data_IF_870616963985
#
_entry.id   IF_870616963985
#
_cell.length_a   1.000
_cell.length_b   1.000
_cell.length_c   1.000
_cell.angle_alpha   90.00
_cell.angle_beta   90.00
_cell.angle_gamma   90.00
#
_symmetry.space_group_name_H-M   'P 1'
#
loop_
_entity.id
_entity.type
_entity.pdbx_description
1 polymer ?
#
# COMPACT_ATOMS: atom_id res chain seq x y z
N UNK A 1 18.41 48.28 34.07
CA UNK A 1 17.32 48.30 33.21
C UNK A 1 17.00 46.83 32.26
N UNK A 2 16.15 46.27 32.63
CA UNK A 2 15.84 44.85 31.77
C UNK A 2 15.17 44.97 30.20
N UNK A 3 15.99 44.25 29.93
CA UNK A 3 15.67 44.02 28.03
C UNK A 3 15.82 42.40 28.09
N UNK A 4 14.97 41.74 27.74
CA UNK A 4 14.57 40.38 27.82
C UNK A 4 13.27 40.57 26.72
N UNK A 5 13.52 39.28 26.13
CA UNK A 5 12.49 39.16 25.01
C UNK A 5 13.37 39.37 23.44
N UNK A 6 13.97 38.73 22.37
CA UNK A 6 13.25 38.56 21.21
C UNK A 6 14.18 37.11 21.39
N UNK A 7 13.40 36.33 22.47
CA UNK A 7 13.31 34.65 22.64
C UNK A 7 12.12 33.52 21.94
N UNK A 8 10.91 34.16 21.72
CA UNK A 8 9.85 33.42 21.81
C UNK A 8 9.46 32.93 20.21
N UNK A 9 9.63 34.03 19.68
CA UNK A 9 9.47 34.05 18.44
C UNK A 9 9.85 32.59 17.36
N UNK A 10 11.13 31.84 17.63
CA UNK A 10 12.02 31.03 17.19
C UNK A 10 11.11 29.49 17.11
N UNK A 11 10.47 29.20 18.31
CA UNK A 11 10.00 27.71 18.82
C UNK A 11 8.78 27.47 17.80
N UNK A 12 7.53 28.32 17.46
CA UNK A 12 6.75 28.06 17.18
C UNK A 12 6.72 27.70 15.08
N UNK A 13 7.83 27.75 14.44
CA UNK A 13 8.48 27.52 13.73
C UNK A 13 8.40 25.97 13.03
N UNK A 14 9.09 25.49 14.23
CA UNK A 14 9.22 23.72 14.38
C UNK A 14 8.30 22.68 14.49
N UNK A 15 6.95 23.46 15.05
CA UNK A 15 5.75 22.39 15.01
C UNK A 15 4.27 22.14 13.76
N UNK A 16 5.50 22.39 12.68
CA UNK A 16 4.70 22.30 10.93
C UNK A 16 6.15 21.50 10.19
N UNK A 17 6.53 20.07 11.72
CA UNK A 17 7.00 19.60 10.33
C UNK A 17 5.75 18.21 10.01
N UNK A 18 5.40 18.67 8.77
CA UNK A 18 4.21 17.46 8.09
C UNK A 18 4.91 16.16 8.18
N UNK A 19 4.87 15.15 9.33
CA UNK A 19 5.28 14.23 9.25
C UNK A 19 5.00 13.34 7.86
N UNK A 20 5.37 13.91 7.14
CA UNK A 20 5.61 12.71 5.40
C UNK A 20 5.59 11.32 6.01
N UNK A 21 4.82 10.64 5.91
CA UNK A 21 4.86 9.04 6.12
C UNK A 21 5.62 8.62 4.89
N UNK A 22 6.17 8.04 5.24
CA UNK A 22 7.15 7.27 4.27
C UNK A 22 6.47 6.04 3.63
N UNK A 23 6.87 5.44 2.15
CA UNK A 23 6.15 4.62 1.77
C UNK A 23 5.74 3.26 2.40
N UNK A 24 6.36 3.01 3.26
CA UNK A 24 6.21 1.95 4.41
C UNK A 24 5.48 2.24 5.30
N UNK A 25 5.34 3.40 5.97
CA UNK A 25 4.34 3.64 6.76
C UNK A 25 2.93 3.56 5.92
N UNK A 26 3.22 4.00 4.88
CA UNK A 26 1.62 4.49 3.54
C UNK A 26 1.32 2.90 3.45
N UNK A 27 2.11 1.71 3.32
CA UNK A 27 1.72 0.69 3.05
C UNK A 27 0.58 -0.16 4.62
N UNK A 28 0.94 0.23 5.66
CA UNK A 28 0.61 -0.34 6.87
C UNK A 28 -1.11 0.04 6.62
N UNK A 29 -2.05 -0.61 7.62
CA UNK A 29 -3.17 -0.74 7.77
C UNK A 29 -4.16 -1.78 6.67
N UNK A 30 -5.33 -1.21 6.44
CA UNK A 30 -6.03 -1.98 5.80
C UNK A 30 -6.24 -1.56 4.43
N UNK A 31 -6.45 -2.31 2.58
CA UNK A 31 -6.98 -2.03 1.99
C UNK A 31 -7.62 -2.65 1.44
N UNK A 32 -8.86 -1.82 0.66
CA UNK A 32 -9.90 -2.78 0.09
C UNK A 32 -10.41 -2.31 -1.48
N UNK A 33 -10.96 -3.12 -2.09
CA UNK A 33 -12.28 -2.63 -3.26
C UNK A 33 -13.38 -3.75 -2.93
N UNK A 34 -14.43 -3.37 -4.09
CA UNK A 34 -15.29 -4.33 -3.76
C UNK A 34 -15.40 -5.87 -4.17
N UNK A 35 -13.72 -6.18 -4.76
CA UNK A 35 -13.61 -7.66 -4.09
C UNK A 35 -12.57 -8.14 -3.96
N UNK A 36 -11.29 -7.38 -3.54
CA UNK A 36 -10.64 -7.85 -2.15
C UNK A 36 -9.78 -6.62 -1.26
N UNK A 37 -9.58 -7.29 -0.14
CA UNK A 37 -8.89 -6.49 0.87
C UNK A 37 -7.64 -7.24 0.98
N UNK A 38 -6.42 -6.54 1.38
CA UNK A 38 -5.42 -6.75 1.60
C UNK A 38 -4.88 -5.80 3.21
N UNK A 39 -4.27 -6.20 4.28
CA UNK A 39 -4.12 -6.11 5.46
C UNK A 39 -3.06 -6.01 5.66
N UNK A 40 -2.00 -4.77 6.04
CA UNK A 40 -0.57 -5.06 6.08
C UNK A 40 0.05 -4.52 7.87
N UNK A 41 0.82 -4.96 7.95
CA UNK A 41 0.90 -5.14 10.27
C UNK A 41 2.41 -4.43 10.14
N UNK A 42 2.68 -3.85 11.29
CA UNK A 42 3.88 -3.24 11.64
C UNK A 42 4.99 -4.81 11.53
N UNK A 43 4.35 -5.71 12.66
CA UNK A 43 5.23 -7.56 12.42
C UNK A 43 5.53 -7.95 11.19
N UNK A 44 5.44 -6.84 9.44
CA UNK A 44 5.59 -7.79 8.62
C UNK A 44 4.60 -8.95 8.17
N UNK A 45 3.29 -8.95 9.21
CA UNK A 45 2.34 -10.12 9.22
C UNK A 45 1.55 -9.07 7.78
N UNK A 46 0.64 -9.73 7.02
CA UNK A 46 -0.30 -9.47 6.12
C UNK A 46 -1.47 -10.82 5.84
N UNK A 47 -2.48 -10.01 5.51
CA UNK A 47 -3.61 -10.94 5.62
C UNK A 47 -4.48 -10.50 4.31
N UNK A 48 -4.42 -11.81 3.23
CA UNK A 48 -4.92 -11.27 2.20
C UNK A 48 -6.51 -11.79 1.77
N UNK A 49 -7.03 -11.08 1.69
CA UNK A 49 -8.76 -11.70 1.27
C UNK A 49 -9.06 -11.52 -0.06
N UNK A 50 -9.53 -12.63 -1.02
CA UNK A 50 -10.03 -12.54 -2.09
C UNK A 50 -11.30 -13.62 -2.59
N UNK A 51 -11.70 -13.17 -3.24
CA UNK A 51 -13.16 -14.22 -4.10
C UNK A 51 -12.48 -15.70 -3.80
N UNK A 52 -11.14 -16.29 -4.50
CA UNK A 52 -10.81 -17.54 -4.01
C UNK A 52 -10.39 -17.53 -2.44
N UNK A 53 -10.52 -17.25 -1.62
CA UNK A 53 -10.43 -17.21 -0.30
C UNK A 53 -9.41 -16.49 0.47
N UNK A 54 -9.33 -16.81 2.03
CA UNK A 54 -8.35 -16.13 2.68
C UNK A 54 -6.91 -16.75 2.82
N UNK A 55 -6.17 -15.62 3.00
CA UNK A 55 -4.55 -15.71 2.64
C UNK A 55 -4.21 -15.27 4.06
N UNK A 56 -3.14 -15.89 4.89
CA UNK A 56 -2.22 -14.96 6.14
C UNK A 56 -0.88 -15.87 5.82
N UNK A 57 0.00 -14.55 5.84
CA UNK A 57 1.40 -14.76 6.03
C UNK A 57 2.39 -13.64 6.05
N UNK A 58 3.56 -13.58 5.52
CA UNK A 58 4.10 -12.31 5.69
C UNK A 58 4.43 -11.78 4.01
N UNK A 59 4.68 -10.31 4.04
CA UNK A 59 5.12 -9.39 3.02
C UNK A 59 6.64 -9.11 3.24
N UNK A 60 6.97 -9.07 2.47
CA UNK A 60 8.12 -8.04 1.90
C UNK A 60 7.72 -6.50 0.76
N UNK A 61 8.69 -5.45 1.00
CA UNK A 61 8.21 -4.41 0.35
C UNK A 61 9.30 -3.73 0.27
N UNK A 62 9.74 -3.15 -1.06
CA UNK A 62 10.97 -2.30 -1.36
C UNK A 62 11.00 -1.30 -2.11
N UNK A 63 10.44 -0.24 -0.93
CA UNK A 63 10.34 1.14 -2.51
C UNK A 63 10.92 1.67 -3.17
N UNK A 64 12.51 1.31 -3.32
CA UNK A 64 13.26 1.48 -4.15
C UNK A 64 13.10 1.19 -5.46
N UNK A 65 12.34 0.35 -5.64
CA UNK A 65 11.93 -0.79 -6.84
C UNK A 65 11.32 0.36 -8.01
N UNK A 66 12.10 0.91 -9.25
CA UNK A 66 11.26 1.52 -9.61
C UNK A 66 9.76 1.30 -10.33
N UNK A 67 8.90 2.27 -10.95
CA UNK A 67 7.89 1.63 -11.62
C UNK A 67 7.82 0.73 -12.69
N UNK A 68 7.06 -0.09 -12.92
CA UNK A 68 7.31 -1.41 -14.13
C UNK A 68 7.08 -0.14 -14.90
N UNK A 69 7.59 -0.80 -16.60
CA UNK A 69 8.20 -0.05 -17.64
C UNK A 69 7.27 -1.66 -18.63
N UNK A 70 7.35 -0.66 -20.00
CA UNK A 70 7.71 -2.09 -20.90
C UNK A 70 8.08 -3.45 -21.10
N UNK A 71 9.90 -2.99 -20.50
CA UNK A 71 10.95 -3.62 -20.84
C UNK A 71 11.44 -4.56 -19.79
N UNK A 72 11.24 -3.65 -18.50
CA UNK A 72 11.57 -3.95 -16.97
C UNK A 72 9.60 -4.44 -15.86
N UNK A 73 9.83 -5.37 -15.39
CA UNK A 73 9.17 -5.78 -14.48
C UNK A 73 9.53 -6.53 -13.17
N UNK A 74 9.81 -5.51 -12.35
CA UNK A 74 10.10 -5.83 -10.66
C UNK A 74 9.27 -5.79 -10.04
N UNK A 75 8.95 -7.10 -8.86
CA UNK A 75 8.09 -6.54 -7.88
C UNK A 75 8.89 -5.68 -6.68
N UNK A 76 7.68 -4.75 -6.40
CA UNK A 76 8.51 -3.99 -5.18
C UNK A 76 7.67 -4.73 -4.10
N UNK A 77 7.01 -5.95 -4.04
CA UNK A 77 6.17 -6.17 -3.07
C UNK A 77 6.24 -7.63 -3.05
N UNK A 78 6.29 -8.60 -2.08
CA UNK A 78 6.70 -10.27 -2.57
C UNK A 78 5.15 -10.35 -1.14
N UNK A 79 4.36 -11.43 -0.81
CA UNK A 79 3.80 -12.03 -0.02
C UNK A 79 3.78 -13.55 -0.08
N UNK A 80 4.60 -13.86 1.01
CA UNK A 80 4.40 -15.12 0.76
C UNK A 80 2.89 -15.44 2.15
N UNK A 81 2.40 -16.53 1.70
CA UNK A 81 0.76 -16.43 2.27
C UNK A 81 0.40 -18.24 2.28
N UNK A 82 -0.29 -18.45 3.45
CA UNK A 82 -0.76 -19.48 3.51
C UNK A 82 -2.11 -19.36 3.18
N UNK A 83 -3.11 -20.25 2.46
CA UNK A 83 -4.24 -20.17 2.08
C UNK A 83 -4.44 -21.64 1.84
N UNK A 84 -5.76 -22.12 1.98
CA UNK A 84 -6.28 -23.85 2.39
C UNK A 84 -5.16 -24.78 2.26
N UNK A 85 -4.24 -24.59 3.44
CA UNK A 85 -3.31 -25.34 3.61
C UNK A 85 -2.11 -25.52 2.69
N UNK A 86 -2.08 -24.57 1.77
CA UNK A 86 -0.94 -24.58 0.67
C UNK A 86 -0.12 -23.10 0.98
N UNK A 87 1.00 -23.22 0.71
CA UNK A 87 1.95 -21.99 0.51
C UNK A 87 1.87 -21.44 -0.45
N UNK A 88 1.66 -20.43 -0.65
CA UNK A 88 1.78 -19.08 -2.40
C UNK A 88 2.87 -18.49 -2.13
N UNK A 89 3.12 -17.87 -2.91
CA UNK A 89 3.83 -17.04 -3.04
C UNK A 89 3.40 -16.01 -4.31
N UNK A 90 3.00 -14.33 -3.78
CA UNK A 90 2.42 -13.86 -5.08
C UNK A 90 3.15 -12.51 -4.97
N UNK A 91 3.84 -11.91 -5.89
CA UNK A 91 4.28 -10.38 -6.16
C UNK A 91 3.58 -9.47 -6.76
N UNK A 92 3.69 -8.85 -6.63
CA UNK A 92 3.05 -6.95 -7.28
C UNK A 92 3.80 -6.13 -7.19
N UNK A 93 3.40 -4.96 -7.93
CA UNK A 93 4.06 -3.57 -7.75
C UNK A 93 2.80 -3.27 -7.14
N UNK A 94 3.38 -2.55 -6.07
CA UNK A 94 2.64 -1.46 -5.54
C UNK A 94 3.05 0.19 -5.54
N UNK A 95 1.99 0.57 -5.62
CA UNK A 95 1.77 2.34 -5.58
C UNK A 95 0.94 3.37 -4.86
N UNK A 96 1.19 4.38 -4.58
CA UNK A 96 0.57 5.38 -3.98
C UNK A 96 -0.47 6.65 -4.39
N UNK A 97 -1.21 6.62 -5.40
CA UNK A 97 -1.76 7.73 -5.91
C UNK A 97 -1.89 8.82 -5.40
N UNK A 98 -2.25 8.38 -3.91
CA UNK A 98 -2.63 9.21 -3.02
C UNK A 98 -2.79 8.80 -1.87
N UNK A 99 -3.01 9.36 -0.17
CA UNK A 99 -2.82 8.62 0.57
C UNK A 99 -4.18 7.81 1.32
N UNK A 100 -5.09 7.25 0.41
CA UNK A 100 -6.24 6.86 0.58
C UNK A 100 -6.28 5.91 -0.67
N UNK A 101 -5.74 5.94 -1.60
CA UNK A 101 -5.70 4.97 -2.17
C UNK A 101 -4.17 4.46 -3.05
N UNK A 102 -4.50 3.22 -2.92
CA UNK A 102 -3.30 2.17 -3.25
C UNK A 102 -3.39 1.65 -4.73
N UNK A 103 -2.63 1.64 -5.47
CA UNK A 103 -2.54 0.42 -6.96
C UNK A 103 -1.56 -0.37 -6.54
N UNK A 104 -2.19 -1.80 -7.20
CA UNK A 104 -1.72 -2.96 -6.84
C UNK A 104 -1.59 -3.20 -8.89
N UNK A 105 0.09 -3.92 -9.10
CA UNK A 105 -0.25 -4.38 -10.41
C UNK A 105 0.29 -5.69 -9.97
N UNK A 106 -0.56 -7.28 -10.59
CA UNK A 106 -0.52 -8.42 -10.29
C UNK A 106 0.38 -8.53 -10.90
N UNK A 107 1.50 -9.46 -10.71
CA UNK A 107 2.70 -9.76 -11.52
C UNK A 107 2.80 -11.20 -11.75
N UNK A 108 2.05 -11.98 -11.08
CA UNK A 108 1.81 -13.80 -11.16
C UNK A 108 0.96 -13.89 -12.60
N UNK A 109 0.58 -13.08 -12.79
CA UNK A 109 -0.47 -13.53 -14.13
C UNK A 109 -0.01 -13.10 -15.67
N UNK A 110 1.11 -13.44 -16.49
CA UNK A 110 1.84 -13.02 -17.39
C UNK A 110 0.90 -12.84 -18.67
N UNK A 111 -1.08 -13.23 -19.03
CA UNK A 111 -1.79 -13.49 -19.95
C UNK A 111 -2.17 -11.86 -19.52
N UNK A 112 -2.04 -10.86 -17.85
CA UNK A 112 -1.81 -9.47 -18.01
C UNK A 112 -0.71 -8.41 -18.49
N UNK A 113 0.36 -9.33 -18.92
CA UNK A 113 1.22 -8.65 -19.71
C UNK A 113 2.29 -9.29 -20.80
N UNK A 114 1.31 -9.08 -21.46
CA UNK A 114 1.46 -9.17 -23.43
C UNK A 114 1.97 -8.52 -23.70
N UNK A 115 3.49 -8.94 -23.84
CA UNK A 115 4.14 -7.58 -24.79
C UNK A 115 3.91 -7.00 -26.23
N UNK A 116 3.11 -8.40 -26.82
CA UNK A 116 2.96 -8.13 -28.42
C UNK A 116 1.70 -7.44 -28.09
N UNK A 117 1.00 -6.92 -27.45
CA UNK A 117 -0.48 -6.15 -27.77
C UNK A 117 -0.27 -5.00 -26.88
N UNK A 118 0.79 -3.87 -27.21
CA UNK A 118 1.03 -2.71 -26.81
C UNK A 118 -0.18 -1.78 -26.52
N UNK A 119 -1.82 -2.43 -26.75
CA UNK A 119 -3.13 -1.77 -26.18
C UNK A 119 -3.53 -2.50 -24.70
N UNK A 120 -2.92 -4.01 -24.67
CA UNK A 120 -2.86 -4.39 -23.01
C UNK A 120 -2.65 -3.87 -21.85
N UNK A 121 -3.15 -2.46 -21.64
CA UNK A 121 -2.26 -1.86 -20.01
C UNK A 121 -2.40 -3.07 -19.04
N UNK A 122 -1.37 -3.04 -18.30
CA UNK A 122 -1.17 -3.81 -17.12
C UNK A 122 -2.36 -4.14 -16.22
N UNK A 123 -3.20 -4.39 -16.04
CA UNK A 123 -4.57 -4.41 -15.50
C UNK A 123 -3.62 -4.24 -13.74
N UNK A 124 -4.43 -3.37 -13.06
CA UNK A 124 -3.83 -2.60 -11.93
C UNK A 124 -5.54 -2.67 -11.31
N UNK A 125 -5.76 -2.88 -10.25
CA UNK A 125 -6.81 -2.73 -9.10
C UNK A 125 -6.40 -1.33 -8.31
N UNK A 126 -6.97 -0.70 -7.97
CA UNK A 126 -7.23 0.32 -6.82
C UNK A 126 -7.78 0.11 -5.51
N UNK A 127 -7.18 0.24 -4.79
CA UNK A 127 -7.96 -0.41 -3.20
C UNK A 127 -7.62 1.07 -2.71
N UNK A 128 -8.60 1.55 -1.76
CA UNK A 128 -8.88 2.66 -0.43
C UNK A 128 -8.70 1.99 1.21
N UNK A 129 -7.98 2.71 1.04
CA UNK A 129 -7.82 2.76 2.57
C UNK A 129 -9.02 2.55 3.51
N UNK A 130 -9.09 1.67 4.45
CA UNK A 130 -10.08 1.59 5.22
C UNK A 130 -9.66 2.95 6.21
N UNK A 131 -11.20 3.31 7.10
CA UNK A 131 -11.11 4.12 7.94
C UNK A 131 -10.31 2.95 8.95
N UNK A 132 -9.25 4.03 10.22
CA UNK A 132 -8.84 3.26 11.36
C UNK A 132 -10.24 2.74 11.96
N UNK A 133 -10.42 1.87 12.85
CA UNK A 133 -11.43 1.56 13.46
C UNK A 133 -11.63 2.02 14.56
N UNK A 134 -12.82 3.05 14.34
CA UNK A 134 -13.15 4.32 15.26
C UNK A 134 -14.12 5.07 14.29
N UNK A 135 -13.84 5.32 12.83
CA UNK A 135 -14.80 5.53 12.09
C UNK A 135 -15.76 5.24 11.29
N UNK A 136 -16.68 4.36 11.72
CA UNK A 136 -17.42 3.98 10.91
C UNK A 136 -18.38 5.62 10.70
N UNK A 137 -18.33 5.48 8.90
CA UNK A 137 -19.13 6.07 8.41
C UNK A 137 -20.67 5.83 8.87
N UNK A 138 -21.77 6.35 9.14
CA UNK A 138 -22.81 6.28 9.99
C UNK A 138 -23.41 6.30 8.49
N UNK A 139 -23.73 4.96 8.19
CA UNK A 139 -24.69 4.38 7.27
C UNK A 139 -26.19 5.64 6.86
N UNK A 140 -26.47 6.03 6.45
CA UNK A 140 -27.54 6.85 6.39
C UNK A 140 -28.44 5.98 5.42
N UNK A 141 -29.79 5.38 6.13
CA UNK A 141 -30.81 4.77 5.54
C UNK A 141 -30.87 4.99 3.46
#
# INVERSE_FOLDING_TARGET
MKRAAPLLLSLALLSLSACQQTPEQKLLGRWYNGGMSIRFREDRGVVFNTPVGLGVGRYEFDPSVPPPTADTVTPNTRLDLVRNNQRIQLEFYVEFPSQDRMKIVDLNNPRRMNPRNPEAAPQFEILKRAAPEGEQPLASF
#
